data_IF_651680698708
#
_entry.id   IF_651680698708
#
_cell.length_a   1.000
_cell.length_b   1.000
_cell.length_c   1.000
_cell.angle_alpha   90.00
_cell.angle_beta   90.00
_cell.angle_gamma   90.00
#
_symmetry.space_group_name_H-M   'P 1'
#
loop_
_entity.id
_entity.type
_entity.pdbx_description
1 polymer ?
#
# COMPACT_ATOMS: atom_id res chain seq x y z
N UNK A 1 -4.45 -32.66 27.21
CA UNK A 1 -3.89 -31.82 25.98
C UNK A 1 -3.42 -30.70 26.59
N UNK A 2 -1.96 -30.42 27.03
CA UNK A 2 -1.43 -29.09 27.06
C UNK A 2 -2.40 -28.34 26.57
N UNK A 3 -2.91 -26.85 27.42
CA UNK A 3 -2.72 -25.73 26.43
C UNK A 3 -1.36 -25.35 25.74
N UNK A 4 -1.59 -24.73 24.93
CA UNK A 4 -0.69 -24.32 24.33
C UNK A 4 -0.19 -22.85 24.80
N UNK A 5 0.94 -23.13 25.21
CA UNK A 5 2.17 -22.07 26.15
C UNK A 5 1.93 -20.74 25.21
N UNK A 6 0.93 -19.27 25.48
CA UNK A 6 1.33 -18.38 24.47
C UNK A 6 2.62 -17.97 24.61
N UNK A 7 3.20 -17.60 23.14
CA UNK A 7 4.58 -17.12 22.71
C UNK A 7 5.10 -16.06 23.89
N UNK A 8 6.19 -16.08 24.40
CA UNK A 8 6.51 -15.28 24.95
C UNK A 8 7.10 -14.00 23.78
N UNK A 9 6.25 -12.38 24.10
CA UNK A 9 6.91 -12.10 23.16
C UNK A 9 8.39 -10.88 23.47
N UNK A 10 8.85 -10.41 22.20
CA UNK A 10 10.08 -9.77 22.44
C UNK A 10 9.46 -8.10 23.04
N UNK A 11 10.30 -7.14 23.55
CA UNK A 11 9.99 -6.16 23.74
C UNK A 11 9.76 -5.06 22.48
N UNK A 12 9.88 -5.62 21.49
CA UNK A 12 9.76 -4.86 20.12
C UNK A 12 8.39 -5.55 19.94
N UNK A 13 7.95 -6.76 19.65
CA UNK A 13 6.51 -7.37 19.34
C UNK A 13 5.31 -6.90 20.27
N UNK A 14 6.05 -6.85 21.63
CA UNK A 14 4.85 -5.82 22.58
C UNK A 14 4.59 -4.62 22.32
N UNK A 15 5.76 -3.69 21.50
CA UNK A 15 5.21 -2.15 21.53
C UNK A 15 4.37 -2.40 20.30
N UNK A 16 4.77 -2.92 19.41
CA UNK A 16 3.82 -3.29 17.99
C UNK A 16 2.60 -3.40 18.11
N UNK A 17 2.37 -4.78 19.16
CA UNK A 17 0.76 -5.08 19.88
C UNK A 17 0.47 -3.80 20.08
N UNK A 18 0.99 -3.07 21.17
CA UNK A 18 0.10 -2.73 21.98
C UNK A 18 -0.24 -1.28 20.88
N UNK A 19 0.33 -1.09 20.21
CA UNK A 19 0.05 0.09 18.42
C UNK A 19 -1.48 -0.22 18.31
N UNK A 20 -1.66 -2.03 17.90
CA UNK A 20 -2.43 -2.56 17.20
C UNK A 20 -3.39 -2.38 18.22
N UNK A 21 -3.47 -2.62 19.27
CA UNK A 21 -4.70 -3.60 20.34
C UNK A 21 -6.21 -2.53 20.07
N UNK A 22 -6.80 -2.89 20.28
CA UNK A 22 -8.53 -2.78 20.28
C UNK A 22 -8.91 -1.75 21.64
N UNK A 23 -9.17 -0.80 21.44
CA UNK A 23 -9.81 0.17 22.37
C UNK A 23 -10.51 -0.98 23.43
N UNK A 24 -10.61 -0.42 24.67
CA UNK A 24 -11.56 -1.44 25.65
C UNK A 24 -12.85 -0.59 24.99
N UNK A 25 -13.23 0.48 24.33
CA UNK A 25 -14.85 0.67 24.34
C UNK A 25 -14.85 -0.03 22.68
N UNK A 26 -15.71 -0.63 22.19
CA UNK A 26 -16.35 -0.98 20.78
C UNK A 26 -16.70 0.10 19.62
N UNK A 27 -15.28 0.34 18.46
CA UNK A 27 -15.50 1.43 17.72
C UNK A 27 -16.62 0.74 16.82
N UNK A 28 -17.62 1.89 16.93
CA UNK A 28 -19.11 1.87 16.22
C UNK A 28 -19.06 3.38 15.41
N UNK A 29 -19.61 2.95 14.33
CA UNK A 29 -19.40 3.92 13.57
C UNK A 29 -20.91 4.61 13.16
N UNK A 30 -21.85 5.84 13.34
CA UNK A 30 -23.08 6.62 12.93
C UNK A 30 -23.41 5.95 11.88
N UNK A 31 -24.88 5.12 11.81
CA UNK A 31 -25.11 4.27 10.77
C UNK A 31 -25.60 5.70 9.98
N UNK A 32 -26.03 6.44 10.04
CA UNK A 32 -26.59 7.29 9.17
C UNK A 32 -25.44 8.03 7.95
N UNK A 33 -24.25 7.99 8.56
CA UNK A 33 -22.81 8.58 8.42
C UNK A 33 -22.59 7.43 7.61
N UNK A 34 -22.58 6.04 7.50
CA UNK A 34 -21.79 5.25 6.50
C UNK A 34 -22.96 5.24 5.09
N UNK A 35 -24.21 5.14 5.77
CA UNK A 35 -25.12 5.09 4.48
C UNK A 35 -25.13 6.38 3.69
N UNK A 36 -24.89 7.61 4.23
CA UNK A 36 -24.42 8.54 3.24
C UNK A 36 -23.53 8.63 2.64
N UNK A 37 -21.91 7.78 3.30
CA UNK A 37 -20.93 8.01 2.93
C UNK A 37 -21.06 7.51 1.19
N UNK A 38 -21.69 5.96 1.52
CA UNK A 38 -22.01 4.92 0.54
C UNK A 38 -22.65 5.61 -0.74
N UNK A 39 -23.69 6.25 0.07
CA UNK A 39 -24.65 6.84 -1.23
C UNK A 39 -24.40 7.92 -2.13
N UNK A 40 -23.54 9.22 -1.25
CA UNK A 40 -22.98 10.05 -2.00
C UNK A 40 -21.84 9.65 -2.91
N UNK A 41 -20.77 8.77 -2.54
CA UNK A 41 -19.98 8.15 -3.94
C UNK A 41 -20.13 7.34 -4.49
N UNK A 42 -21.61 6.54 -4.02
CA UNK A 42 -22.72 5.87 -5.61
C UNK A 42 -22.82 6.71 -6.80
N UNK A 43 -23.85 7.91 -6.27
CA UNK A 43 -23.95 9.31 -7.13
C UNK A 43 -22.60 9.65 -7.44
N UNK A 44 -22.05 10.32 -7.42
CA UNK A 44 -20.65 11.08 -7.58
C UNK A 44 -19.99 10.26 -8.49
N UNK A 45 -19.78 8.98 -8.22
CA UNK A 45 -18.74 7.78 -9.54
C UNK A 45 -19.83 7.54 -10.61
N UNK A 46 -21.42 7.36 -10.47
CA UNK A 46 -21.54 7.35 -11.52
C UNK A 46 -22.48 8.62 -12.78
N UNK A 47 -22.19 9.49 -11.54
CA UNK A 47 -22.03 11.15 -12.56
C UNK A 47 -20.75 10.94 -13.21
N UNK A 48 -19.59 10.88 -13.02
CA UNK A 48 -18.37 10.59 -13.40
C UNK A 48 -18.03 9.32 -14.31
N UNK A 49 -18.65 8.23 -14.35
CA UNK A 49 -18.39 7.03 -15.17
C UNK A 49 -19.26 7.86 -16.50
N UNK A 50 -20.85 8.35 -15.84
CA UNK A 50 -21.28 9.05 -17.53
C UNK A 50 -20.21 9.53 -18.48
N UNK A 51 -19.24 10.87 -17.76
CA UNK A 51 -18.51 11.44 -18.39
C UNK A 51 -17.57 10.52 -19.44
N UNK A 52 -16.75 9.35 -18.38
CA UNK A 52 -15.95 8.52 -19.21
C UNK A 52 -16.35 8.07 -20.44
N UNK A 53 -17.78 8.05 -21.18
CA UNK A 53 -18.11 7.81 -22.59
C UNK A 53 -18.08 6.24 -23.00
N UNK A 54 -18.29 5.38 -21.67
CA UNK A 54 -18.20 3.67 -21.78
C UNK A 54 -16.50 3.74 -21.85
N UNK A 55 -15.79 4.16 -21.48
CA UNK A 55 -14.42 3.57 -21.36
C UNK A 55 -14.23 3.18 -19.46
N UNK A 56 -13.54 1.86 -19.33
CA UNK A 56 -13.63 1.20 -17.79
C UNK A 56 -12.23 2.15 -17.25
N UNK A 57 -12.70 2.45 -16.00
CA UNK A 57 -11.16 3.54 -15.18
C UNK A 57 -11.37 2.63 -14.09
N UNK A 58 -9.74 1.95 -13.83
CA UNK A 58 -9.47 1.43 -12.59
C UNK A 58 -8.77 2.47 -11.53
N UNK A 59 -9.57 2.51 -10.83
CA UNK A 59 -8.97 2.89 -9.32
C UNK A 59 -8.71 2.57 -8.43
N UNK A 60 -7.09 2.69 -8.48
CA UNK A 60 -5.79 2.13 -7.24
C UNK A 60 -5.20 3.03 -6.62
N UNK A 61 -4.58 2.80 -5.22
CA UNK A 61 -3.59 3.73 -5.17
C UNK A 61 -2.75 4.41 -5.59
N UNK A 62 -2.16 3.69 -6.63
CA UNK A 62 -1.17 3.86 -7.74
C UNK A 62 -1.47 5.30 -8.59
N UNK A 63 -2.47 4.57 -9.09
CA UNK A 63 -3.44 5.40 -9.78
C UNK A 63 -3.75 7.01 -8.91
N UNK A 64 -4.16 7.29 -8.07
CA UNK A 64 -4.69 8.43 -7.29
C UNK A 64 -3.07 9.20 -6.84
N UNK A 65 -1.98 8.46 -6.55
CA UNK A 65 -0.81 8.51 -6.58
C UNK A 65 -0.09 9.31 -7.81
N UNK A 66 -0.27 8.77 -8.88
CA UNK A 66 0.29 9.70 -9.97
C UNK A 66 -0.80 10.84 -10.48
N UNK A 67 -2.04 10.94 -10.35
CA UNK A 67 -3.16 12.09 -11.27
C UNK A 67 -2.88 13.05 -10.06
N UNK A 68 -2.67 12.76 -8.82
CA UNK A 68 -2.50 13.95 -7.58
C UNK A 68 -0.64 14.20 -7.92
N UNK A 69 -0.04 13.49 -7.80
CA UNK A 69 1.37 14.04 -8.77
C UNK A 69 1.47 15.04 -9.50
N UNK A 70 2.39 14.22 -10.53
CA UNK A 70 2.83 14.54 -12.01
C UNK A 70 1.77 14.33 -13.05
N UNK A 71 0.39 15.44 -13.18
CA UNK A 71 -0.37 14.95 -14.17
C UNK A 71 0.20 14.39 -15.65
N UNK A 72 1.66 15.28 -15.98
CA UNK A 72 2.61 14.59 -16.82
C UNK A 72 2.61 13.32 -17.20
N UNK A 73 3.29 12.62 -15.82
CA UNK A 73 3.54 11.43 -15.80
C UNK A 73 2.41 10.85 -15.29
N UNK A 74 1.42 11.21 -15.26
CA UNK A 74 0.22 10.11 -15.11
C UNK A 74 -0.03 9.96 -16.58
N UNK A 75 0.28 10.63 -17.81
CA UNK A 75 -0.57 10.12 -19.03
C UNK A 75 0.87 9.82 -19.76
N UNK A 76 1.76 9.37 -19.15
CA UNK A 76 2.79 8.11 -19.67
C UNK A 76 2.48 6.64 -19.68
N UNK A 77 2.95 5.76 -20.43
CA UNK A 77 2.65 4.19 -20.32
C UNK A 77 3.32 4.16 -18.71
N UNK A 78 2.70 3.32 -18.51
CA UNK A 78 2.94 2.53 -17.24
C UNK A 78 4.35 1.41 -17.37
N UNK A 79 5.48 2.26 -17.66
CA UNK A 79 6.80 1.36 -18.18
C UNK A 79 7.69 1.01 -16.52
N UNK A 80 7.68 0.25 -16.22
CA UNK A 80 7.95 -0.24 -15.10
C UNK A 80 9.53 -1.00 -15.14
N UNK A 81 10.69 -0.60 -15.00
CA UNK A 81 11.80 -1.24 -14.68
C UNK A 81 12.13 -1.42 -13.45
N UNK A 82 12.26 -3.16 -13.64
CA UNK A 82 12.46 -3.56 -12.22
C UNK A 82 14.11 -3.81 -11.73
N UNK A 83 14.43 -3.09 -10.71
CA UNK A 83 15.56 -3.24 -10.24
C UNK A 83 15.91 -3.85 -9.10
N UNK A 84 17.17 -4.67 -8.42
CA UNK A 84 17.46 -5.24 -7.03
C UNK A 84 16.97 -4.88 -5.81
N UNK A 85 16.94 -3.56 -5.64
CA UNK A 85 16.29 -2.73 -4.33
C UNK A 85 14.95 -2.75 -4.65
N UNK A 86 14.12 -2.18 -5.47
CA UNK A 86 12.75 -2.48 -5.93
C UNK A 86 11.88 -3.93 -5.59
N UNK A 87 12.78 -4.93 -6.45
CA UNK A 87 12.48 -6.10 -6.54
C UNK A 87 13.01 -6.76 -5.46
N UNK A 88 13.53 -6.61 -4.16
CA UNK A 88 13.54 -6.52 -2.65
C UNK A 88 12.82 -6.52 -1.92
N UNK A 89 11.59 -5.13 -2.24
CA UNK A 89 10.57 -5.25 -1.25
C UNK A 89 9.54 -6.06 -1.74
N UNK A 90 9.43 -6.35 -2.88
CA UNK A 90 8.18 -7.36 -3.01
C UNK A 90 8.75 -8.80 -3.20
N UNK A 91 10.25 -9.38 -3.03
CA UNK A 91 10.49 -10.21 -2.13
C UNK A 91 10.02 -10.33 -0.84
N UNK A 92 10.02 -9.58 -0.07
CA UNK A 92 9.94 -9.14 1.23
C UNK A 92 8.66 -9.56 1.29
N UNK A 93 7.69 -8.82 0.90
CA UNK A 93 6.37 -9.01 0.86
C UNK A 93 5.98 -10.29 0.61
N UNK A 94 6.20 -11.47 0.22
CA UNK A 94 6.21 -12.63 -0.14
C UNK A 94 6.84 -13.46 0.56
N UNK A 95 7.78 -13.04 1.08
CA UNK A 95 8.70 -13.84 2.26
C UNK A 95 8.08 -13.63 3.65
N UNK A 96 7.00 -12.74 3.96
CA UNK A 96 6.45 -12.18 5.24
C UNK A 96 4.95 -12.91 4.42
N UNK A 97 4.15 -13.09 3.25
CA UNK A 97 3.11 -13.74 3.05
C UNK A 97 3.27 -15.32 3.56
N UNK A 98 4.72 -15.71 2.79
CA UNK A 98 5.02 -17.43 3.87
C UNK A 98 4.83 -17.78 4.56
N UNK A 99 6.29 -16.07 5.22
CA UNK A 99 6.44 -16.90 6.90
C UNK A 99 4.77 -16.75 7.95
N UNK A 100 4.07 -16.21 7.59
CA UNK A 100 2.64 -15.83 8.50
C UNK A 100 2.09 -17.46 8.15
N UNK A 101 2.08 -17.97 7.01
CA UNK A 101 1.41 -19.40 7.31
C UNK A 101 2.41 -20.55 7.16
N UNK A 102 3.30 -20.06 7.21
CA UNK A 102 4.81 -21.57 8.18
C UNK A 102 4.45 -22.22 8.85
N UNK A 103 4.93 -23.55 8.28
CA UNK A 103 4.55 -24.49 9.93
C UNK A 103 5.82 -24.93 11.02
N UNK A 104 6.00 -24.66 11.69
CA UNK A 104 7.45 -24.64 13.18
C UNK A 104 7.51 -23.27 12.46
N UNK A 105 9.31 -23.02 13.24
CA UNK A 105 9.60 -21.87 13.18
C UNK A 105 10.22 -21.38 11.59
N UNK A 106 9.97 -20.22 11.49
CA UNK A 106 10.12 -19.47 10.17
C UNK A 106 11.98 -19.08 10.30
N UNK A 107 12.68 -19.47 9.67
CA UNK A 107 14.08 -18.88 9.69
C UNK A 107 13.69 -17.91 8.47
N UNK A 108 14.43 -16.87 8.34
CA UNK A 108 14.27 -15.95 7.32
C UNK A 108 14.89 -16.15 5.92
N UNK A 109 15.95 -16.68 6.00
CA UNK A 109 17.08 -16.65 5.12
C UNK A 109 15.88 -18.44 4.11
N UNK A 110 14.94 -19.10 5.09
CA UNK A 110 14.89 -20.21 4.26
C UNK A 110 13.21 -19.59 3.84
N UNK A 111 12.58 -19.20 4.36
CA UNK A 111 11.21 -18.55 3.64
C UNK A 111 11.12 -17.24 2.68
N UNK A 112 12.59 -16.43 2.80
CA UNK A 112 13.17 -15.79 1.57
C UNK A 112 13.15 -16.70 -0.06
N UNK A 113 14.18 -17.75 -0.32
CA UNK A 113 14.45 -18.87 -0.24
C UNK A 113 13.20 -19.07 -1.59
N UNK A 114 12.34 -20.00 -0.50
CA UNK A 114 11.08 -19.76 -0.77
C UNK A 114 10.38 -19.66 -1.56
N UNK A 115 10.51 -17.45 -1.20
CA UNK A 115 9.48 -16.62 -2.02
C UNK A 115 10.16 -16.86 -3.33
N UNK A 116 11.63 -16.40 -3.52
CA UNK A 116 12.45 -16.20 -4.69
C UNK A 116 12.10 -17.58 -5.76
N UNK A 117 12.00 -18.77 -5.21
CA UNK A 117 11.89 -19.90 -5.86
C UNK A 117 10.31 -19.77 -6.67
N UNK A 118 8.95 -19.40 -5.67
CA UNK A 118 7.65 -19.12 -6.19
C UNK A 118 7.81 -18.05 -6.81
N UNK A 119 8.25 -16.76 -6.69
CA UNK A 119 8.17 -15.69 -7.79
C UNK A 119 8.77 -16.23 -9.36
N UNK A 120 10.35 -16.68 -9.22
CA UNK A 120 10.48 -16.98 -10.32
C UNK A 120 9.82 -18.06 -11.41
N UNK A 121 8.77 -18.83 -10.73
CA UNK A 121 7.94 -19.82 -11.38
C UNK A 121 6.45 -18.94 -11.82
N UNK A 122 6.28 -17.12 -11.62
CA UNK A 122 5.41 -17.10 -11.91
C UNK A 122 5.30 -16.27 -13.26
N UNK A 123 4.43 -16.47 -14.12
CA UNK A 123 4.41 -15.77 -15.82
C UNK A 123 3.98 -14.75 -15.97
N UNK A 124 4.84 -13.64 -15.22
CA UNK A 124 4.44 -12.52 -14.98
C UNK A 124 5.92 -11.94 -15.17
N UNK A 125 6.27 -10.16 -14.84
CA UNK A 125 7.26 -9.42 -15.27
C UNK A 125 7.95 -9.65 -14.01
N UNK A 126 7.13 -9.76 -12.94
CA UNK A 126 8.22 -10.15 -11.93
C UNK A 126 9.09 -11.52 -11.82
N UNK A 127 8.12 -12.12 -12.02
CA UNK A 127 8.91 -13.88 -12.22
C UNK A 127 9.92 -13.57 -13.10
N UNK A 128 9.99 -13.06 -14.39
CA UNK A 128 10.68 -13.12 -15.53
C UNK A 128 12.09 -12.05 -14.73
N UNK A 129 12.15 -11.30 -14.27
CA UNK A 129 12.75 -10.63 -13.77
C UNK A 129 13.71 -11.55 -12.57
N UNK A 130 12.85 -12.03 -11.80
CA UNK A 130 13.48 -13.06 -10.45
C UNK A 130 14.57 -13.66 -11.07
N UNK A 131 13.83 -14.74 -11.84
CA UNK A 131 14.61 -15.66 -12.84
C UNK A 131 16.00 -15.11 -13.89
N UNK A 132 15.95 -14.38 -14.30
CA UNK A 132 16.80 -13.25 -15.14
C UNK A 132 17.97 -12.62 -14.19
N UNK A 133 18.25 -12.32 -13.20
CA UNK A 133 18.71 -12.08 -11.94
C UNK A 133 20.13 -12.63 -12.21
N UNK A 134 21.34 -11.69 -12.07
CA UNK A 134 22.74 -12.21 -12.46
C UNK A 134 22.94 -12.53 -11.01
N UNK A 135 23.87 -12.99 -10.91
CA UNK A 135 24.92 -13.89 -9.51
C UNK A 135 24.84 -12.54 -8.60
N UNK A 136 25.36 -11.38 -9.01
CA UNK A 136 25.56 -10.25 -7.90
C UNK A 136 24.69 -9.65 -7.47
N UNK A 137 23.82 -9.39 -8.41
CA UNK A 137 21.86 -8.83 -8.56
C UNK A 137 21.46 -9.44 -7.12
N UNK A 138 21.27 -11.12 -7.53
CA UNK A 138 20.71 -12.08 -6.51
C UNK A 138 21.38 -12.23 -5.19
N UNK A 139 22.15 -11.88 -4.84
CA UNK A 139 22.91 -11.44 -3.66
C UNK A 139 22.63 -10.84 -3.17
N UNK A 140 22.77 -9.29 -3.60
CA UNK A 140 22.00 -8.13 -2.97
C UNK A 140 20.52 -8.75 -2.76
N UNK A 141 19.72 -8.98 -3.78
CA UNK A 141 18.15 -9.00 -3.39
C UNK A 141 17.82 -9.87 -2.49
N UNK A 142 18.22 -10.65 -2.20
CA UNK A 142 18.31 -11.83 -1.31
C UNK A 142 18.87 -11.26 -0.25
N UNK A 143 19.93 -10.77 -0.20
CA UNK A 143 20.37 -10.40 1.59
C UNK A 143 19.51 -9.32 2.28
N UNK A 144 18.37 -7.96 1.37
CA UNK A 144 17.97 -7.16 1.53
C UNK A 144 16.43 -7.66 1.91
N UNK A 145 16.08 -8.86 1.09
CA UNK A 145 15.29 -9.54 1.56
C UNK A 145 15.26 -10.48 2.65
N UNK A 146 16.48 -10.77 2.91
CA UNK A 146 16.15 -11.48 4.39
C UNK A 146 16.36 -10.35 5.37
N UNK A 147 17.15 -9.35 5.66
CA UNK A 147 17.22 -8.16 6.15
C UNK A 147 15.30 -7.35 6.34
N UNK A 148 14.51 -7.34 5.45
CA UNK A 148 13.66 -7.09 6.19
C UNK A 148 12.21 -7.83 6.77
N UNK A 149 12.49 -9.32 6.47
CA UNK A 149 12.19 -10.56 6.47
C UNK A 149 11.99 -10.95 8.19
N UNK A 150 13.70 -10.44 8.22
CA UNK A 150 14.33 -10.55 9.89
C UNK A 150 13.60 -9.77 10.53
N UNK A 151 14.01 -8.51 10.30
CA UNK A 151 13.07 -7.50 11.44
C UNK A 151 11.75 -7.28 11.51
N UNK A 152 10.84 -7.78 10.16
CA UNK A 152 9.53 -8.32 10.65
C UNK A 152 9.32 -9.31 11.40
N UNK A 153 9.77 -10.64 11.44
CA UNK A 153 9.55 -11.50 12.44
C UNK A 153 9.82 -11.24 14.21
N UNK A 154 10.88 -10.79 14.13
CA UNK A 154 11.71 -9.62 15.29
C UNK A 154 10.59 -8.89 16.01
N UNK A 155 9.42 -7.86 14.99
CA UNK A 155 9.20 -6.72 15.69
C UNK A 155 7.65 -6.79 15.33
N UNK A 156 7.26 -7.70 14.78
CA UNK A 156 5.85 -7.35 14.58
C UNK A 156 5.29 -9.06 15.53
N UNK A 157 4.36 -9.05 15.89
CA UNK A 157 4.00 -10.04 16.55
C UNK A 157 3.21 -11.19 16.17
N UNK A 158 3.65 -12.16 16.43
CA UNK A 158 3.04 -13.62 15.87
C UNK A 158 1.31 -13.14 15.63
N UNK A 159 0.69 -13.86 14.97
CA UNK A 159 -0.18 -14.10 14.76
C UNK A 159 -1.36 -15.18 14.91
N UNK A 160 -2.19 -15.07 16.15
CA UNK A 160 -2.87 -16.55 16.43
C UNK A 160 -4.12 -16.61 15.04
N UNK A 161 -4.90 -17.67 14.95
CA UNK A 161 -5.94 -17.90 13.88
C UNK A 161 -6.72 -17.43 14.38
N UNK A 162 -6.93 -17.12 15.78
CA UNK A 162 -7.92 -15.91 16.56
C UNK A 162 -8.08 -15.17 16.03
N UNK A 163 -6.65 -14.05 15.84
CA UNK A 163 -7.04 -12.94 15.39
C UNK A 163 -7.74 -12.74 13.57
N UNK A 164 -7.56 -14.06 12.97
CA UNK A 164 -8.30 -14.23 11.58
C UNK A 164 -7.09 -13.26 10.91
N UNK A 165 -6.25 -13.66 10.29
CA UNK A 165 -4.87 -12.93 9.68
C UNK A 165 -5.87 -13.48 8.48
N UNK A 166 -6.00 -12.03 7.24
CA UNK A 166 -5.92 -12.36 6.07
C UNK A 166 -4.38 -11.56 5.31
N UNK A 167 -4.39 -12.13 4.58
CA UNK A 167 -3.23 -12.02 3.58
C UNK A 167 -3.58 -11.76 2.41
N UNK A 168 -2.72 -10.37 1.83
CA UNK A 168 -2.88 -9.97 0.34
C UNK A 168 -4.49 -9.72 -0.24
N UNK A 169 -5.35 -9.45 0.96
CA UNK A 169 -6.81 -9.29 0.69
C UNK A 169 -6.97 -8.34 -0.44
N UNK A 170 -7.79 -8.83 -1.38
CA UNK A 170 -8.61 -7.77 -2.32
C UNK A 170 -9.73 -7.19 -2.12
N UNK A 171 -9.94 -6.09 -2.31
CA UNK A 171 -11.23 -5.13 -2.16
C UNK A 171 -11.13 -4.63 -3.36
N UNK A 172 -12.75 -4.63 -3.43
CA UNK A 172 -13.11 -4.22 -4.59
C UNK A 172 -14.34 -3.33 -4.64
N UNK A 173 -14.95 -1.90 -5.71
CA UNK A 173 -16.33 -1.55 -5.21
C UNK A 173 -16.35 -0.98 -6.73
N UNK A 174 -17.47 -1.42 -7.29
CA UNK A 174 -18.28 -0.96 -8.16
C UNK A 174 -19.50 -0.68 -8.24
N UNK A 175 -20.18 0.30 -8.20
CA UNK A 175 -21.43 0.38 -7.78
C UNK A 175 -22.13 0.34 -9.15
N UNK A 176 -22.14 1.10 -9.59
CA UNK A 176 -22.89 1.43 -10.95
C UNK A 176 -21.74 1.71 -12.49
N UNK A 177 -22.27 1.48 -13.70
CA UNK A 177 -21.21 2.42 -14.81
C UNK A 177 -19.84 1.46 -14.42
N UNK A 178 -18.90 2.32 -15.13
CA UNK A 178 -17.41 1.99 -15.89
C UNK A 178 -16.19 2.15 -14.73
N UNK A 179 -16.42 2.86 -13.85
CA UNK A 179 -15.27 3.09 -12.74
C UNK A 179 -15.22 1.75 -11.41
N UNK A 180 -14.25 1.47 -10.83
CA UNK A 180 -13.98 0.12 -10.13
C UNK A 180 -12.55 0.98 -9.54
N UNK A 181 -13.12 1.00 -8.20
CA UNK A 181 -11.83 1.35 -7.07
C UNK A 181 -11.83 -0.08 -6.65
N UNK A 182 -10.38 -0.26 -6.79
CA UNK A 182 -10.02 -1.57 -6.43
C UNK A 182 -8.43 -1.43 -5.53
N UNK A 183 -8.07 -2.20 -4.80
CA UNK A 183 -6.62 -2.28 -4.18
C UNK A 183 -6.92 -4.31 -3.31
N UNK A 184 -5.40 -4.25 -3.11
CA UNK A 184 -4.77 -5.23 -2.44
C UNK A 184 -4.13 -4.96 -1.53
N UNK A 185 -4.37 -5.32 -0.29
CA UNK A 185 -4.22 -5.05 1.19
C UNK A 185 -3.37 -5.76 1.41
N UNK A 186 -1.84 -5.55 1.69
CA UNK A 186 -0.89 -6.74 2.20
C UNK A 186 -1.62 -7.68 3.37
N UNK A 187 -1.96 -6.85 4.34
CA UNK A 187 -2.59 -7.99 5.76
C UNK A 187 -3.81 -6.99 6.54
N UNK A 188 -4.79 -8.14 6.08
CA UNK A 188 -5.76 -7.88 7.16
C UNK A 188 -6.15 -8.71 8.28
N UNK A 189 -6.42 -7.96 9.76
CA UNK A 189 -6.43 -8.70 11.38
C UNK A 189 -7.93 -8.59 11.58
N UNK A 190 -8.46 -9.71 12.36
CA UNK A 190 -9.86 -9.35 12.50
C UNK A 190 -10.91 -9.43 11.14
N UNK A 191 -12.58 -8.90 11.84
CA UNK A 191 -13.41 -8.49 11.05
C UNK A 191 -14.56 -8.45 11.74
N UNK A 192 -15.38 -7.57 10.64
CA UNK A 192 -16.29 -6.73 11.12
C UNK A 192 -17.37 -7.37 12.05
N UNK A 193 -17.75 -7.18 12.90
CA UNK A 193 -18.59 -8.13 14.12
C UNK A 193 -20.28 -6.92 14.33
N UNK A 194 -21.18 -7.47 13.30
CA UNK A 194 -22.22 -6.80 13.42
C UNK A 194 -22.00 -5.42 12.94
N UNK A 195 -21.93 -4.05 13.56
CA UNK A 195 -22.09 -2.49 13.05
C UNK A 195 -20.49 -2.69 13.92
N UNK A 196 -19.60 -3.05 14.81
CA UNK A 196 -18.74 -3.10 15.51
C UNK A 196 -17.26 -2.84 14.61
N UNK A 197 -16.22 -2.15 14.35
CA UNK A 197 -15.49 -1.92 13.52
C UNK A 197 -14.40 -2.43 14.14
N UNK A 198 -13.99 -3.82 13.76
CA UNK A 198 -12.68 -4.81 14.30
C UNK A 198 -11.98 -4.72 13.87
N UNK A 199 -11.90 -4.45 12.02
CA UNK A 199 -10.80 -4.58 11.04
C UNK A 199 -9.50 -3.89 11.38
N UNK A 200 -8.56 -4.45 11.25
CA UNK A 200 -7.24 -3.28 11.16
C UNK A 200 -6.43 -3.83 9.76
N UNK A 201 -6.02 -3.32 9.47
CA UNK A 201 -5.37 -2.67 7.99
C UNK A 201 -3.59 -2.30 7.71
N UNK A 202 -3.04 -3.45 7.69
CA UNK A 202 -1.76 -3.25 7.64
C UNK A 202 -1.55 -3.25 6.33
N UNK A 203 -0.59 -2.33 6.09
CA UNK A 203 0.38 -2.33 4.49
C UNK A 203 2.00 -2.33 4.71
N UNK A 204 2.51 -2.81 3.97
CA UNK A 204 3.93 -3.26 4.16
C UNK A 204 4.73 -2.03 3.03
N UNK A 205 5.45 -1.34 4.24
CA UNK A 205 6.65 -1.07 3.16
C UNK A 205 7.74 -1.15 3.01
N UNK A 206 8.44 -0.69 2.06
CA UNK A 206 9.76 -0.83 1.94
C UNK A 206 10.23 0.57 1.61
N UNK A 207 11.40 0.94 2.07
CA UNK A 207 12.31 2.10 1.49
C UNK A 207 11.82 2.85 2.14
N UNK A 208 12.10 4.18 1.75
CA UNK A 208 11.94 5.58 2.91
C UNK A 208 10.21 6.23 3.23
N UNK A 209 10.50 6.35 4.19
CA UNK A 209 8.94 7.14 5.00
C UNK A 209 8.42 8.06 3.57
N UNK A 210 7.23 8.14 3.55
CA UNK A 210 6.08 9.25 2.71
C UNK A 210 5.18 9.47 3.51
N UNK A 211 4.97 10.50 3.21
CA UNK A 211 3.39 10.97 3.81
C UNK A 211 2.11 10.68 3.12
N UNK A 212 2.53 10.03 1.72
CA UNK A 212 1.15 9.20 0.82
C UNK A 212 1.45 7.94 1.10
N UNK A 213 2.24 7.37 1.82
CA UNK A 213 1.57 5.21 2.72
C UNK A 213 0.31 6.38 3.13
N UNK A 214 0.05 7.28 3.77
CA UNK A 214 -1.04 7.23 4.61
C UNK A 214 -2.25 7.53 3.69
N UNK A 215 -2.41 7.96 2.75
CA UNK A 215 -3.10 8.30 1.80
C UNK A 215 -3.57 6.72 0.98
N UNK A 216 -2.51 6.32 0.84
CA UNK A 216 -2.84 4.92 0.30
C UNK A 216 -3.54 4.08 1.57
N UNK A 217 -3.36 4.19 2.44
CA UNK A 217 -4.42 3.17 3.47
C UNK A 217 -5.59 3.73 3.35
N UNK A 218 -5.11 5.15 3.71
CA UNK A 218 -7.08 5.85 3.73
C UNK A 218 -8.00 5.66 2.49
N UNK A 219 -7.17 4.92 1.59
CA UNK A 219 -8.32 4.69 0.24
C UNK A 219 -8.51 3.30 0.52
N UNK A 220 -7.58 2.37 1.10
CA UNK A 220 -7.84 1.15 1.58
C UNK A 220 -9.03 0.85 2.44
N UNK A 221 -9.30 1.56 3.53
CA UNK A 221 -10.18 2.21 4.49
C UNK A 221 -11.59 2.66 3.70
N UNK A 222 -11.09 3.48 2.74
CA UNK A 222 -12.65 3.51 1.99
C UNK A 222 -12.96 2.71 1.12
N UNK A 223 -12.25 1.99 1.12
CA UNK A 223 -13.01 1.06 -0.39
C UNK A 223 -13.78 -0.38 0.43
N UNK A 224 -13.36 -0.45 1.58
CA UNK A 224 -13.63 -1.74 2.18
C UNK A 224 -15.28 -1.05 3.06
N UNK A 225 -15.06 0.31 3.10
CA UNK A 225 -15.98 0.77 4.01
C UNK A 225 -17.20 1.11 2.80
N UNK A 226 -16.90 1.30 1.95
CA UNK A 226 -17.81 1.08 0.64
C UNK A 226 -18.34 -0.28 0.28
N UNK A 227 -17.72 -1.44 0.03
CA UNK A 227 -18.02 -2.66 0.02
C UNK A 227 -18.99 -2.98 1.08
N UNK A 228 -18.41 -3.31 2.89
CA UNK A 228 -18.51 -3.96 3.45
C UNK A 228 -19.65 -3.32 4.53
N UNK A 229 -19.95 -2.00 4.44
CA UNK A 229 -20.69 -0.76 5.28
C UNK A 229 -20.32 -1.18 6.24
N UNK A 230 -19.00 -1.48 6.84
CA UNK A 230 -18.43 -1.47 8.68
C UNK A 230 -17.20 -0.58 8.04
N UNK A 231 -16.66 0.54 8.45
CA UNK A 231 -15.27 1.23 8.28
C UNK A 231 -14.69 -0.29 9.50
N UNK A 232 -13.24 0.00 8.31
CA UNK A 232 -12.32 -0.61 9.31
C UNK A 232 -11.89 0.34 10.52
N UNK A 233 -11.18 -0.35 11.98
CA UNK A 233 -11.21 0.45 12.72
C UNK A 233 -9.71 1.32 12.83
N UNK A 234 -8.62 0.69 12.39
CA UNK A 234 -7.70 1.17 12.42
C UNK A 234 -6.60 0.84 11.23
N UNK A 235 -5.67 2.01 10.88
CA UNK A 235 -4.35 2.04 9.43
C UNK A 235 -3.04 1.65 10.54
N UNK A 236 -2.12 0.61 9.44
CA UNK A 236 -1.18 0.29 10.16
C UNK A 236 0.17 0.59 9.16
N UNK A 237 0.79 1.46 9.09
CA UNK A 237 2.12 0.95 7.51
C UNK A 237 2.55 0.49 8.61
N UNK A 238 3.48 -0.51 7.74
CA UNK A 238 5.11 -0.92 8.69
C UNK A 238 6.02 -0.98 7.72
N UNK A 239 7.36 -0.71 8.48
CA UNK A 239 8.31 0.47 7.71
C UNK A 239 8.49 -0.87 7.44
N UNK A 240 9.06 -1.90 6.64
CA UNK A 240 10.05 -3.04 6.35
C UNK A 240 12.09 -2.47 6.94
N UNK A 241 12.31 -1.67 6.61
CA UNK A 241 13.44 -0.92 6.74
C UNK A 241 13.54 -0.74 8.03
N UNK A 242 12.97 -0.03 8.90
CA UNK A 242 13.18 0.52 9.86
C UNK A 242 12.08 -0.06 10.71
N UNK A 243 11.62 -1.79 11.14
CA UNK A 243 11.34 -2.22 11.65
C UNK A 243 10.42 -1.42 12.95
N UNK A 244 9.12 -0.20 12.40
CA UNK A 244 8.23 0.72 12.64
C UNK A 244 7.27 0.88 12.59
N UNK A 245 6.14 0.66 13.19
CA UNK A 245 4.71 1.26 12.62
C UNK A 245 4.05 2.66 12.78
N UNK A 246 3.53 2.73 11.96
CA UNK A 246 2.98 4.31 11.52
C UNK A 246 1.52 3.54 12.04
N UNK A 247 0.95 4.48 12.96
CA UNK A 247 -0.45 3.87 13.57
C UNK A 247 -1.90 5.22 13.39
N UNK A 248 -3.20 4.84 12.06
CA UNK A 248 -3.84 6.00 12.57
C UNK A 248 -5.33 5.54 12.65
N UNK A 249 -6.41 6.08 13.79
CA UNK A 249 -7.59 5.41 13.79
C UNK A 249 -8.27 6.18 12.55
N UNK A 250 -9.27 4.89 11.95
CA UNK A 250 -10.40 5.83 11.06
C UNK A 250 -11.23 6.33 11.85
N UNK A 251 -11.54 7.57 11.40
CA UNK A 251 -12.88 8.61 11.88
C UNK A 251 -13.35 8.52 10.56
N UNK A 252 -14.71 9.37 10.65
CA UNK A 252 -15.57 9.72 9.76
C UNK A 252 -14.82 10.48 8.83
N UNK A 253 -13.67 11.62 9.58
CA UNK A 253 -13.17 12.83 8.66
C UNK A 253 -12.08 11.62 7.82
N UNK A 254 -11.27 10.94 8.39
CA UNK A 254 -10.27 9.36 7.56
C UNK A 254 -11.35 9.24 6.09
N UNK A 255 -12.38 9.06 6.64
CA UNK A 255 -13.24 8.17 4.80
C UNK A 255 -13.38 9.28 4.30
N UNK A 256 -14.51 10.28 4.80
CA UNK A 256 -14.49 11.82 4.06
C UNK A 256 -13.06 12.25 3.09
N UNK A 257 -11.96 12.21 3.55
CA UNK A 257 -11.13 12.92 2.96
C UNK A 257 -10.22 11.86 2.23
N UNK A 258 -10.91 10.43 2.17
CA UNK A 258 -10.56 9.33 1.05
C UNK A 258 -11.46 9.26 0.56
N UNK A 259 -12.51 9.70 0.27
CA UNK A 259 -13.63 9.95 -0.84
C UNK A 259 -13.44 10.95 -1.63
N UNK A 260 -13.22 12.01 -0.94
CA UNK A 260 -12.50 13.04 -1.85
C UNK A 260 -11.60 13.37 -2.78
N UNK A 261 -10.66 13.21 -2.11
CA UNK A 261 -9.19 12.31 -3.10
C UNK A 261 -9.73 11.38 -4.04
N UNK A 262 -10.26 10.34 -3.47
CA UNK A 262 -10.46 9.17 -4.88
C UNK A 262 -11.94 10.37 -6.10
N UNK A 263 -12.86 10.77 -5.60
CA UNK A 263 -13.62 11.60 -6.34
C UNK A 263 -12.75 12.73 -7.18
N UNK A 264 -11.68 13.54 -6.49
CA UNK A 264 -10.95 14.54 -7.42
C UNK A 264 -10.08 13.76 -8.33
N UNK A 265 -9.46 12.77 -8.02
CA UNK A 265 -8.28 12.28 -8.98
C UNK A 265 -9.23 11.36 -9.70
N UNK A 266 -10.12 10.87 -9.92
CA UNK A 266 -10.99 10.26 -11.03
C UNK A 266 -11.87 11.63 -12.04
N UNK A 267 -11.75 12.75 -11.21
CA UNK A 267 -12.28 13.96 -12.12
C UNK A 267 -10.81 14.69 -12.57
N UNK A 268 -9.61 14.73 -12.34
CA UNK A 268 -9.00 15.08 -13.03
C UNK A 268 -8.31 14.41 -14.14
N UNK A 269 -8.68 13.13 -13.66
CA UNK A 269 -7.98 11.81 -14.84
C UNK A 269 -9.05 12.51 -16.36
N UNK A 270 -10.36 12.51 -16.52
CA UNK A 270 -11.42 12.62 -16.81
C UNK A 270 -11.21 14.07 -17.70
N UNK A 271 -10.88 15.21 -16.82
CA UNK A 271 -10.35 16.71 -17.68
C UNK A 271 -9.51 16.41 -18.63
N UNK A 272 -8.04 15.50 -18.30
CA UNK A 272 -7.26 15.49 -18.66
C UNK A 272 -7.39 14.44 -20.07
N UNK A 273 -7.76 13.87 -20.23
CA UNK A 273 -8.34 12.19 -20.83
C UNK A 273 -9.42 12.73 -22.24
N UNK A 274 -10.76 13.15 -21.37
CA UNK A 274 -11.48 12.87 -22.37
C UNK A 274 -11.60 14.24 -22.33
N UNK A 275 -11.80 15.23 -21.69
CA UNK A 275 -11.93 16.78 -22.16
C UNK A 275 -10.84 17.76 -22.88
N UNK A 276 -9.86 16.88 -22.67
CA UNK A 276 -8.90 17.92 -23.19
C UNK A 276 -7.67 18.80 -22.08
N UNK A 277 -7.94 18.98 -20.98
CA UNK A 277 -7.17 19.83 -19.82
C UNK A 277 -5.61 19.93 -20.74
N UNK A 278 -4.85 20.73 -20.49
CA UNK A 278 -3.54 20.76 -20.46
C UNK A 278 -3.55 19.58 -19.17
N UNK A 279 -1.94 19.10 -19.32
CA UNK A 279 -1.17 18.68 -17.77
C UNK A 279 -0.85 19.40 -17.07
N UNK A 280 -0.71 19.53 -15.52
CA UNK A 280 0.42 19.98 -14.79
C UNK A 280 1.32 19.47 -14.41
N UNK A 281 2.58 19.88 -14.49
CA UNK A 281 3.83 19.87 -14.01
C UNK A 281 3.86 19.88 -12.30
N UNK A 282 4.11 18.53 -11.75
CA UNK A 282 4.47 18.98 -10.69
C UNK A 282 5.30 17.85 -10.24
N UNK A 283 6.80 18.56 -9.86
CA UNK A 283 8.29 17.89 -10.00
C UNK A 283 8.47 17.44 -8.23
N UNK A 284 8.75 15.78 -8.55
CA UNK A 284 9.01 15.22 -7.39
C UNK A 284 10.12 13.99 -7.62
N UNK A 285 10.07 13.66 -6.27
CA UNK A 285 11.15 12.40 -6.38
C UNK A 285 10.23 11.32 -7.44
N UNK A 286 9.43 11.27 -8.00
CA UNK A 286 8.69 10.86 -9.23
C UNK A 286 9.70 10.80 -10.40
N UNK A 287 10.26 12.42 -10.53
CA UNK A 287 11.31 12.26 -11.43
C UNK A 287 12.13 11.54 -12.16
N UNK A 288 12.62 11.09 -11.19
CA UNK A 288 14.02 10.08 -10.66
C UNK A 288 13.53 8.79 -11.97
N UNK A 289 12.47 8.89 -11.92
CA UNK A 289 11.54 7.55 -12.90
C UNK A 289 11.29 7.81 -13.71
N UNK A 290 10.62 9.03 -13.93
CA UNK A 290 9.88 9.61 -15.51
C UNK A 290 10.21 9.08 -16.66
N UNK A 291 9.67 8.79 -17.57
CA UNK A 291 10.09 8.52 -18.94
C UNK A 291 10.89 9.61 -19.52
N UNK A 292 9.76 10.78 -19.29
CA UNK A 292 10.54 12.31 -19.87
C UNK A 292 11.49 12.96 -18.65
N UNK A 293 12.33 12.34 -17.89
CA UNK A 293 13.52 12.84 -17.16
C UNK A 293 14.93 13.49 -17.24
N UNK A 294 14.83 13.09 -18.44
CA UNK A 294 15.45 13.91 -19.44
C UNK A 294 15.04 15.16 -20.57
N UNK A 295 14.27 15.40 -20.77
CA UNK A 295 13.76 16.26 -21.78
C UNK A 295 12.96 17.51 -20.58
N UNK A 296 12.63 16.64 -19.33
CA UNK A 296 11.79 17.90 -18.68
C UNK A 296 12.41 18.86 -17.85
N UNK A 297 12.28 19.70 -17.99
CA UNK A 297 13.34 20.93 -17.67
C UNK A 297 12.91 20.98 -16.23
N UNK A 298 11.84 21.14 -15.77
CA UNK A 298 11.28 21.52 -14.13
C UNK A 298 11.26 20.25 -13.16
N UNK A 299 11.80 19.09 -14.14
CA UNK A 299 11.93 17.41 -13.52
C UNK A 299 13.56 17.72 -13.66
N UNK A 300 14.54 17.97 -14.27
CA UNK A 300 15.76 17.91 -13.82
C UNK A 300 16.14 19.20 -12.82
N UNK A 301 15.37 20.39 -12.96
CA UNK A 301 15.92 21.57 -12.12
C UNK A 301 15.62 20.97 -10.81
N UNK A 302 14.42 19.80 -10.30
CA UNK A 302 14.07 19.44 -8.99
C UNK A 302 15.03 18.58 -8.50
N UNK A 303 15.27 17.70 -9.78
CA UNK A 303 17.02 17.02 -9.35
C UNK A 303 18.01 17.15 -8.68
N UNK A 304 18.36 18.60 -9.45
CA UNK A 304 19.93 19.00 -9.73
C UNK A 304 19.70 19.87 -8.17
N UNK A 305 18.42 20.50 -7.60
CA UNK A 305 18.60 20.93 -6.33
C UNK A 305 18.33 19.88 -4.96
N UNK A 306 18.14 18.56 -5.06
CA UNK A 306 18.16 17.77 -4.47
C UNK A 306 19.19 17.38 -4.48
N UNK A 307 20.20 16.83 -5.24
CA UNK A 307 21.80 16.33 -5.08
C UNK A 307 22.45 17.93 -4.37
N UNK A 308 22.41 19.03 -4.53
CA UNK A 308 23.23 19.90 -4.04
C UNK A 308 22.47 20.24 -2.98
N UNK A 309 21.75 19.67 -2.21
CA UNK A 309 21.21 20.07 -0.67
C UNK A 309 22.06 18.89 -0.07
N UNK A 310 22.04 17.37 -0.77
CA UNK A 310 22.75 16.40 0.04
C UNK A 310 24.26 16.43 0.01
N UNK A 311 24.67 17.13 -1.38
CA UNK A 311 26.19 17.28 -1.34
C UNK A 311 26.69 18.44 0.20
N UNK A 312 25.58 19.10 0.17
CA UNK A 312 25.86 20.04 1.39
C UNK A 312 26.27 19.17 3.40
N UNK A 313 25.21 18.81 3.12
CA UNK A 313 25.36 17.73 4.38
C UNK A 313 26.90 16.91 4.69
N UNK A 314 27.02 16.10 3.71
CA UNK A 314 28.40 15.57 3.76
C UNK A 314 29.74 15.82 3.99
N UNK A 315 29.27 17.67 3.62
CA UNK A 315 30.65 18.52 4.10
C UNK A 315 30.87 18.91 5.81
N UNK A 316 29.51 18.95 6.26
CA UNK A 316 30.02 19.20 7.93
C UNK A 316 29.76 18.61 8.96
N UNK A 317 30.26 17.20 8.60
CA UNK A 317 29.85 15.89 9.69
C UNK A 317 31.02 15.14 9.89
#
# INVERSE_FOLDING_TARGET
>A
MQEPVAPTLTPAQERTLALMRRSEEPVVFDEAFVTGLIADATVAVAELSARLGGETLWVSKSFLSKVHGCEVLHLQPDEFEWRPATAAGFVAHKAIELALNWRGEAAPSQVVDEALARLADQADARGAFVAGVTDADWAELRSRAIDRCTKFLQDFPPLPLSAQPVLEAAAKWRPAGTIEMSGKVDLQIGKPSGRESRLLIVDFKSGNRSHHHRDDLRFYALVQTLRQAVPPRKLVTYYLDYAESEVEDVTEGTLRAGLARALDGIEQHIELTVEGRPPVKRPGFACRWCPLNRECLEGLAFLNRDADELDVVDIEA
#
